data_IF_977769192881
#
_entry.id   IF_977769192881
#
_cell.length_a   1.000
_cell.length_b   1.000
_cell.length_c   1.000
_cell.angle_alpha   90.00
_cell.angle_beta   90.00
_cell.angle_gamma   90.00
#
_symmetry.space_group_name_H-M   'P 1'
#
loop_
_entity.id
_entity.type
_entity.pdbx_description
1 polymer ?
#
# COMPACT_ATOMS: atom_id res chain seq x y z
N UNK A 1 -5.42 13.45 21.02
CA UNK A 1 -4.01 12.70 20.01
C UNK A 1 -4.65 12.35 18.50
N UNK A 2 -3.78 12.34 17.63
CA UNK A 2 -4.49 11.80 16.92
C UNK A 2 -3.81 10.20 16.19
N UNK A 3 -4.57 9.38 16.27
CA UNK A 3 -3.74 7.83 16.12
C UNK A 3 -3.88 7.41 14.69
N UNK A 4 -3.03 6.55 14.40
CA UNK A 4 -3.42 5.72 13.19
C UNK A 4 -4.71 5.36 12.95
N UNK A 5 -4.87 4.83 12.24
CA UNK A 5 -6.40 4.12 12.28
C UNK A 5 -6.74 3.41 10.40
N UNK A 6 -7.16 2.39 10.14
CA UNK A 6 -7.43 1.17 9.56
C UNK A 6 -8.62 0.68 9.14
N UNK A 7 -8.82 0.69 7.70
CA UNK A 7 -10.58 0.51 7.55
C UNK A 7 -10.26 -0.91 7.25
N UNK A 8 -10.85 -1.94 8.21
CA UNK A 8 -10.53 -3.53 7.72
C UNK A 8 -11.55 -3.63 6.51
N UNK A 9 -11.67 -5.15 6.53
CA UNK A 9 -11.96 -5.52 5.09
C UNK A 9 -13.30 -5.32 4.99
N UNK A 10 -13.97 -5.47 3.74
CA UNK A 10 -15.28 -5.73 3.25
C UNK A 10 -15.80 -4.46 3.32
N UNK A 11 -15.24 -3.00 4.47
CA UNK A 11 -15.98 -1.57 4.45
C UNK A 11 -15.34 -0.88 5.21
N UNK A 12 -15.38 0.04 4.24
CA UNK A 12 -14.26 1.33 4.57
C UNK A 12 -15.07 2.04 5.83
N UNK A 13 -15.91 1.94 6.47
CA UNK A 13 -16.63 2.29 7.52
C UNK A 13 -16.28 1.40 8.67
N UNK A 14 -15.69 0.31 8.67
CA UNK A 14 -15.23 -0.29 9.65
C UNK A 14 -14.32 0.37 9.90
N UNK A 15 -13.51 1.15 10.60
CA UNK A 15 -12.30 1.95 11.13
C UNK A 15 -11.99 1.24 12.78
N UNK A 16 -10.91 1.01 12.52
CA UNK A 16 -10.17 0.61 14.29
C UNK A 16 -8.58 1.17 14.01
N UNK A 17 -8.38 1.10 15.55
CA UNK A 17 -6.76 1.87 15.63
C UNK A 17 -6.43 0.84 15.02
N UNK A 18 -4.59 1.14 14.57
CA UNK A 18 -4.02 0.25 14.23
C UNK A 18 -3.45 -0.54 15.22
N UNK A 19 -3.00 -0.38 15.82
CA UNK A 19 -2.83 -1.05 17.20
C UNK A 19 -3.42 -1.96 17.49
N UNK A 20 -4.63 -2.08 17.34
CA UNK A 20 -5.70 -3.15 17.55
C UNK A 20 -5.14 -4.41 16.74
N UNK A 21 -5.01 -3.95 15.29
CA UNK A 21 -4.65 -4.96 14.26
C UNK A 21 -3.11 -5.68 14.51
N UNK A 22 -2.15 -5.17 15.82
CA UNK A 22 -0.71 -5.14 14.98
C UNK A 22 -0.34 -6.94 15.22
N UNK A 23 0.32 -7.23 14.74
CA UNK A 23 0.88 -8.61 14.48
C UNK A 23 -0.06 -9.38 13.12
N UNK A 24 -1.18 -9.01 12.36
CA UNK A 24 -1.66 -9.70 11.28
C UNK A 24 -0.70 -9.60 10.39
N UNK A 25 -0.16 -10.83 9.87
CA UNK A 25 0.82 -11.01 8.40
C UNK A 25 0.07 -10.74 7.47
N UNK A 26 0.39 -10.07 6.64
CA UNK A 26 0.19 -9.95 5.38
C UNK A 26 1.25 -10.17 4.24
N UNK A 27 0.20 -10.15 3.09
CA UNK A 27 0.80 -10.57 1.80
C UNK A 27 1.76 -9.72 0.94
N UNK A 28 0.76 -8.46 1.01
CA UNK A 28 1.39 -7.62 -0.11
C UNK A 28 1.02 -6.68 0.24
N UNK A 29 1.39 -5.25 -0.63
CA UNK A 29 1.13 -4.10 0.13
C UNK A 29 1.16 -3.11 -1.50
N UNK A 30 -0.11 -2.17 -1.41
CA UNK A 30 -0.75 -1.70 -2.19
C UNK A 30 -0.85 -0.10 -2.05
N UNK A 31 0.70 0.53 -3.17
CA UNK A 31 0.14 2.13 -2.35
C UNK A 31 0.46 2.85 -4.31
N UNK A 32 -0.63 3.84 -3.93
CA UNK A 32 -0.91 4.64 -4.93
C UNK A 32 -2.39 4.64 -5.65
N UNK A 33 -2.63 4.32 -6.91
CA UNK A 33 -3.67 4.14 -7.92
C UNK A 33 -3.87 5.72 -8.12
N UNK A 34 -4.96 6.18 -9.08
CA UNK A 34 -4.95 7.62 -9.19
C UNK A 34 -5.63 8.43 -8.36
N UNK A 35 -6.18 8.29 -7.20
CA UNK A 35 -6.29 9.14 -5.94
C UNK A 35 -5.21 9.24 -5.04
N UNK A 36 -4.65 8.46 -4.65
CA UNK A 36 -3.94 7.99 -3.63
C UNK A 36 -2.24 7.92 -4.41
N UNK A 37 -1.83 7.89 -5.16
CA UNK A 37 -0.28 7.83 -6.15
C UNK A 37 0.01 9.17 -6.45
N UNK A 38 -0.65 10.28 -5.54
CA UNK A 38 0.13 11.53 -5.50
C UNK A 38 1.76 11.38 -5.24
N UNK A 39 2.18 13.08 -5.52
CA UNK A 39 3.62 12.75 -5.36
C UNK A 39 3.98 13.34 -3.97
N UNK A 40 2.91 13.58 -2.93
CA UNK A 40 3.02 13.95 -1.37
C UNK A 40 3.02 12.30 -0.82
N UNK A 41 1.89 11.54 -1.11
CA UNK A 41 1.61 9.62 -1.53
C UNK A 41 3.12 8.89 -1.05
N UNK A 42 3.50 9.44 -1.97
CA UNK A 42 5.04 8.49 -2.95
C UNK A 42 5.72 8.92 -2.09
N UNK A 43 6.40 10.25 -1.58
CA UNK A 43 7.17 10.63 -0.84
C UNK A 43 6.78 10.32 0.40
N UNK A 44 6.15 10.07 1.17
CA UNK A 44 5.30 10.01 2.74
C UNK A 44 5.77 8.32 2.86
N UNK A 45 5.53 7.62 1.84
CA UNK A 45 6.28 5.86 1.86
C UNK A 45 7.57 6.14 1.34
N UNK A 46 8.28 6.56 0.56
CA UNK A 46 9.62 6.72 0.21
C UNK A 46 10.53 7.68 1.98
N UNK A 47 9.88 7.99 2.83
CA UNK A 47 10.64 8.67 4.04
C UNK A 47 10.72 7.57 4.68
N UNK A 48 9.42 6.56 4.78
CA UNK A 48 9.61 5.40 5.54
C UNK A 48 10.58 4.37 5.30
N UNK A 49 10.56 3.89 3.74
CA UNK A 49 11.13 3.02 3.06
C UNK A 49 12.67 3.40 3.39
N UNK A 50 13.37 4.35 3.21
CA UNK A 50 14.76 4.99 3.42
C UNK A 50 15.02 4.42 4.33
N UNK A 51 16.43 3.41 3.26
CA UNK A 51 17.38 2.40 3.95
C UNK A 51 16.49 1.35 4.38
N UNK A 52 15.57 0.84 3.98
CA UNK A 52 15.26 -0.17 4.83
C UNK A 52 14.97 -0.96 3.34
N UNK A 53 14.94 -2.26 3.87
CA UNK A 53 13.78 -3.00 3.29
C UNK A 53 12.36 -3.70 3.10
N UNK A 54 11.95 -4.09 1.66
CA UNK A 54 10.17 -4.69 2.13
C UNK A 54 10.87 -5.91 2.58
N UNK A 55 9.65 -7.03 3.61
CA UNK A 55 9.88 -8.28 3.78
C UNK A 55 10.39 -9.10 2.84
N UNK A 56 10.83 -9.90 3.35
CA UNK A 56 11.20 -10.63 1.55
C UNK A 56 9.55 -11.84 1.14
N UNK A 57 9.38 -11.81 1.97
CA UNK A 57 7.67 -12.98 1.50
C UNK A 57 6.88 -11.73 0.87
N UNK A 58 6.47 -10.52 1.41
CA UNK A 58 5.56 -9.03 0.96
C UNK A 58 6.06 -8.52 -0.58
N UNK A 59 4.83 -8.47 -1.23
CA UNK A 59 5.03 -7.75 -2.87
C UNK A 59 4.63 -6.44 -2.36
N UNK A 60 5.68 -5.49 -2.49
CA UNK A 60 5.51 -4.22 -2.57
C UNK A 60 5.21 -3.40 -4.06
N UNK A 61 4.06 -3.16 -4.08
CA UNK A 61 3.68 -2.70 -5.28
C UNK A 61 3.19 -0.62 -5.65
N UNK A 62 3.73 -0.44 -6.75
CA UNK A 62 3.65 0.86 -6.41
C UNK A 62 3.04 1.87 -7.83
N UNK A 63 1.75 2.49 -7.59
CA UNK A 63 1.49 3.20 -9.12
C UNK A 63 0.94 4.59 -8.99
N UNK A 64 2.10 5.27 -9.18
CA UNK A 64 1.61 6.57 -9.33
C UNK A 64 0.42 7.18 -10.41
N UNK A 65 -0.17 7.79 -9.80
CA UNK A 65 -1.37 8.57 -9.88
C UNK A 65 -1.33 9.05 -11.47
N UNK A 66 -0.62 9.66 -12.27
CA UNK A 66 -0.45 10.17 -13.44
C UNK A 66 1.47 10.23 -13.90
N UNK A 67 1.18 10.34 -15.23
CA UNK A 67 2.63 10.66 -15.99
C UNK A 67 3.70 11.68 -15.24
N UNK A 68 2.42 13.15 -14.84
CA UNK A 68 3.40 13.92 -14.42
C UNK A 68 4.36 13.64 -13.11
N UNK A 69 3.47 12.93 -12.16
CA UNK A 69 3.97 12.73 -11.08
C UNK A 69 4.66 11.41 -11.04
N UNK A 70 4.96 10.36 -12.18
CA UNK A 70 5.80 9.42 -12.35
C UNK A 70 7.08 10.43 -12.60
N UNK A 71 7.21 11.27 -13.44
CA UNK A 71 8.34 11.80 -14.14
C UNK A 71 8.88 12.82 -12.66
N UNK A 72 7.78 13.64 -12.03
CA UNK A 72 8.63 14.04 -10.80
C UNK A 72 9.07 13.48 -9.92
N UNK A 73 8.67 12.12 -9.59
CA UNK A 73 9.11 11.03 -8.55
C UNK A 73 10.30 10.67 -8.78
N UNK A 74 10.38 10.61 -10.07
CA UNK A 74 12.28 10.17 -10.82
C UNK A 74 13.16 10.85 -10.46
N UNK A 75 12.38 12.52 -11.03
CA UNK A 75 13.31 13.81 -10.26
C UNK A 75 13.70 13.94 -9.43
N UNK A 76 13.25 13.41 -8.34
CA UNK A 76 13.46 13.60 -6.74
C UNK A 76 13.41 12.55 -6.31
N UNK A 77 14.09 11.16 -6.95
CA UNK A 77 14.93 10.00 -6.48
C UNK A 77 13.64 9.64 -5.85
N UNK A 78 12.65 9.86 -5.50
CA UNK A 78 11.38 8.85 -4.87
C UNK A 78 11.85 7.75 -5.26
N UNK A 79 11.25 7.72 -6.66
CA UNK A 79 11.05 5.99 -7.30
C UNK A 79 12.53 5.16 -6.97
N UNK A 80 13.65 5.76 -7.20
CA UNK A 80 15.01 4.95 -6.68
C UNK A 80 14.66 4.57 -5.36
N UNK A 81 14.40 5.60 -4.18
CA UNK A 81 14.17 5.24 -2.84
C UNK A 81 13.25 3.68 -2.57
N UNK A 82 12.55 3.67 -3.29
CA UNK A 82 10.89 2.94 -3.61
C UNK A 82 11.67 1.83 -4.41
N UNK A 83 12.17 1.63 -5.29
CA UNK A 83 13.10 0.54 -6.05
C UNK A 83 14.40 -0.05 -4.89
N UNK A 84 15.02 0.91 -4.52
CA UNK A 84 15.58 0.19 -3.76
C UNK A 84 15.44 -0.37 -2.77
N UNK A 85 14.29 -0.07 -2.14
CA UNK A 85 13.47 -0.63 -1.02
C UNK A 85 12.73 -2.22 -1.27
N UNK A 86 12.59 -2.93 -2.57
CA UNK A 86 12.55 -4.00 -3.16
C UNK A 86 10.65 -3.45 -3.64
N UNK A 87 10.40 -2.37 -3.88
CA UNK A 87 9.10 -2.22 -4.57
C UNK A 87 9.34 -2.20 -5.83
N UNK A 88 7.80 -2.84 -6.16
CA UNK A 88 7.81 -3.06 -8.09
C UNK A 88 6.64 -1.88 -8.32
N UNK A 89 7.17 -0.96 -9.28
CA UNK A 89 6.67 0.41 -9.17
C UNK A 89 6.24 0.25 -10.91
N UNK A 90 5.05 0.03 -10.96
CA UNK A 90 3.97 0.00 -12.18
C UNK A 90 3.68 1.31 -12.99
N UNK A 91 3.30 1.45 -14.12
CA UNK A 91 3.43 2.59 -14.79
C UNK A 91 2.02 3.35 -14.51
N UNK A 92 1.53 4.76 -14.74
CA UNK A 92 0.19 5.55 -13.77
C UNK A 92 -1.10 4.90 -15.01
N UNK A 93 -1.64 4.35 -13.70
CA UNK A 93 -3.35 4.45 -13.67
C UNK A 93 -4.00 3.62 -12.55
N UNK A 94 -5.30 2.50 -12.62
CA UNK A 94 -5.44 2.27 -11.84
C UNK A 94 -4.87 0.80 -10.79
N UNK A 95 -3.95 0.34 -11.72
CA UNK A 95 -2.86 -0.80 -11.56
C UNK A 95 -4.20 -2.05 -10.67
N UNK A 96 -3.40 -2.39 -9.36
CA UNK A 96 -4.16 -3.54 -8.52
C UNK A 96 -5.49 -2.47 -8.22
N UNK A 97 -5.69 -1.41 -7.81
CA UNK A 97 -6.78 -0.61 -7.06
C UNK A 97 -8.56 -1.17 -7.89
N UNK A 98 -8.52 -1.97 -8.70
CA UNK A 98 -9.45 -2.71 -9.88
C UNK A 98 -9.17 -3.88 -9.84
N UNK A 99 -8.28 -4.39 -9.61
CA UNK A 99 -8.06 -5.92 -9.74
C UNK A 99 -7.91 -6.71 -11.01
N UNK A 100 -7.35 -5.59 -11.52
CA UNK A 100 -7.35 -6.16 -13.68
C UNK A 100 -5.86 -6.39 -14.03
N UNK A 101 -4.82 -5.77 -12.79
CA UNK A 101 -3.36 -5.26 -13.47
C UNK A 101 -2.78 -5.95 -12.25
N UNK A 102 -1.51 -6.66 -12.66
CA UNK A 102 -0.24 -6.82 -11.38
C UNK A 102 -0.56 -6.69 -9.89
N UNK A 103 0.10 -8.39 -9.70
CA UNK A 103 -0.55 -8.41 -8.02
C UNK A 103 -1.64 -8.54 -7.49
N UNK A 104 -2.51 -9.58 -8.59
CA UNK A 104 -4.27 -9.67 -8.13
C UNK A 104 -4.03 -10.53 -6.67
N UNK A 105 -4.60 -10.25 -6.61
CA UNK A 105 -4.53 -11.75 -5.13
C UNK A 105 -5.12 -13.04 -5.05
N UNK A 106 -4.77 -13.55 -4.18
CA UNK A 106 -5.59 -14.99 -4.38
C UNK A 106 -6.28 -15.42 -3.19
N UNK A 107 -7.58 -16.41 -2.81
CA UNK A 107 -7.70 -17.22 -1.51
C UNK A 107 -6.95 -16.44 -0.38
N UNK A 108 -7.22 -16.13 0.44
CA UNK A 108 -6.82 -16.36 1.77
C UNK A 108 -5.71 -14.71 1.98
N UNK A 109 -5.54 -13.90 0.78
CA UNK A 109 -4.18 -13.32 0.80
C UNK A 109 -4.79 -11.99 1.68
N UNK A 110 -3.86 -11.63 1.97
CA UNK A 110 -3.90 -10.24 3.34
C UNK A 110 -3.17 -8.77 2.59
N UNK A 111 -3.52 -8.08 2.25
CA UNK A 111 -3.18 -6.68 1.69
C UNK A 111 -3.64 -5.48 2.58
N UNK A 112 -2.25 -4.46 2.44
CA UNK A 112 -2.52 -3.19 3.22
C UNK A 112 -2.35 -2.28 2.03
N UNK A 113 -3.43 -1.63 1.35
CA UNK A 113 -3.51 -0.63 0.03
C UNK A 113 -3.73 0.63 0.71
N UNK A 114 -3.38 1.71 -0.12
CA UNK A 114 -4.23 3.43 0.31
C UNK A 114 -5.00 3.60 -0.41
N UNK A 115 -5.69 2.58 -1.41
CA UNK A 115 -6.63 2.99 -2.50
C UNK A 115 -8.37 3.32 -1.81
N UNK A 116 -9.10 3.87 -2.03
CA UNK A 116 -10.15 4.24 -1.44
C UNK A 116 -11.26 3.20 -1.30
N UNK A 117 -11.35 1.67 -1.58
CA UNK A 117 -12.18 1.02 -1.70
C UNK A 117 -11.69 -0.39 -1.14
N UNK A 118 -12.47 -1.01 -0.24
CA UNK A 118 -12.10 -2.90 0.17
C UNK A 118 -13.09 -3.65 -0.28
N UNK A 119 -14.13 -3.18 -0.84
CA UNK A 119 -15.61 -4.13 -0.97
C UNK A 119 -14.83 -5.47 -1.64
N UNK A 120 -15.67 -6.65 -1.28
CA UNK A 120 -15.28 -8.19 -1.47
C UNK A 120 -15.31 -8.03 -2.94
N UNK A 121 -13.84 -8.65 -3.18
CA UNK A 121 -13.75 -9.35 -4.75
C UNK A 121 -13.27 -8.17 -5.85
N UNK A 122 -12.70 -7.16 -4.77
CA UNK A 122 -12.47 -5.58 -5.87
C UNK A 122 -10.82 -6.06 -5.86
N UNK A 123 -9.73 -6.67 -5.35
CA UNK A 123 -8.49 -6.94 -6.06
C UNK A 123 -7.74 -8.09 -6.07
N UNK A 124 -8.92 -9.23 -6.30
CA UNK A 124 -8.87 -10.89 -6.61
C UNK A 124 -10.25 -11.09 -5.68
N UNK A 125 -10.34 -12.13 -5.49
CA UNK A 125 -11.00 -13.30 -4.99
C UNK A 125 -11.91 -12.75 -3.91
N UNK A 126 -13.12 -13.15 -3.61
CA UNK A 126 -14.07 -12.56 -2.64
C UNK A 126 -13.87 -12.58 -0.92
N UNK A 127 -12.43 -13.55 -1.10
CA UNK A 127 -11.85 -14.22 0.17
C UNK A 127 -10.61 -13.59 0.53
N UNK A 128 -10.30 -12.22 -0.08
CA UNK A 128 -9.03 -11.67 -0.01
C UNK A 128 -9.56 -10.21 0.79
N UNK A 129 -8.94 -10.31 1.97
CA UNK A 129 -8.63 -9.15 3.33
C UNK A 129 -7.95 -7.88 2.23
N UNK A 130 -8.66 -6.98 2.47
CA UNK A 130 -8.00 -5.72 2.34
C UNK A 130 -8.60 -4.96 3.49
N UNK A 131 -6.98 -4.06 3.69
CA UNK A 131 -7.46 -3.57 4.93
C UNK A 131 -6.42 -1.86 4.10
N UNK A 132 -7.15 -0.59 4.32
CA UNK A 132 -7.20 0.74 4.02
C UNK A 132 -6.22 1.35 4.92
N UNK A 133 -4.99 1.72 4.57
CA UNK A 133 -4.19 2.43 5.49
C UNK A 133 -3.63 3.43 4.69
N UNK A 134 -3.13 4.59 5.67
CA UNK A 134 -2.20 6.17 4.94
C UNK A 134 -0.64 5.37 4.19
N UNK A 135 -0.45 6.17 3.05
CA UNK A 135 1.10 5.36 2.83
C UNK A 135 1.95 5.37 3.36
N UNK A 136 2.28 6.15 4.88
CA UNK A 136 3.32 5.60 5.83
C UNK A 136 3.13 4.51 6.27
N UNK A 137 1.67 4.26 6.62
CA UNK A 137 1.44 3.32 7.56
C UNK A 137 1.79 2.15 6.89
N UNK A 138 1.04 1.71 5.06
CA UNK A 138 1.29 1.03 4.72
C UNK A 138 2.71 0.34 3.90
N UNK A 139 3.59 1.06 4.69
CA UNK A 139 4.87 1.75 4.00
C UNK A 139 5.44 0.92 4.99
N UNK A 140 5.15 0.63 6.50
CA UNK A 140 5.99 0.86 7.54
C UNK A 140 5.17 -1.13 7.81
N UNK A 141 4.50 -1.83 6.95
CA UNK A 141 3.79 -2.60 7.14
C UNK A 141 4.73 -3.58 5.91
N UNK A 142 4.82 -2.85 5.05
CA UNK A 142 5.69 -3.66 3.92
C UNK A 142 6.91 -3.85 4.45
N UNK A 143 7.66 -3.06 5.56
CA UNK A 143 8.97 -3.32 5.59
C UNK A 143 8.76 -4.88 6.83
N UNK A 144 8.05 -4.81 7.68
CA UNK A 144 7.48 -5.30 9.01
C UNK A 144 7.16 -6.69 8.57
N UNK A 145 6.27 -6.77 7.29
CA UNK A 145 5.63 -8.17 6.77
C UNK A 145 4.21 -8.04 7.60
N UNK A 146 4.02 -7.27 8.37
CA UNK A 146 2.69 -7.06 9.54
C UNK A 146 1.99 -6.20 9.32
N UNK A 147 0.60 -5.85 9.71
CA UNK A 147 0.24 -4.94 10.12
C UNK A 147 1.28 -4.22 12.05
N UNK A 148 1.74 -3.23 11.73
CA UNK A 148 2.27 -2.11 12.76
C UNK A 148 1.77 -1.04 12.50
N UNK A 149 1.58 -0.24 14.06
CA UNK A 149 1.38 0.77 14.18
C UNK A 149 3.29 2.27 13.94
N UNK A 150 2.51 2.77 13.44
CA UNK A 150 3.86 3.86 13.47
C UNK A 150 3.90 5.03 14.98
N UNK A 151 4.92 4.99 15.22
CA UNK A 151 5.15 5.12 16.57
C UNK A 151 5.28 6.52 16.45
#
# INVERSE_FOLDING_TARGET
DIVPVMACPSQVVKIRDVSTLEGTEIDQVFIGSCTNGRLEDLAAAAEVLKGKKVADYVKLIVTPASRKIYRQAIELGILDTLAEAGAMITHPGCGLCCGRAGGILTDGERVVATNNRNFLGRMGTSKVEIYLASPKTAAACAVAGKIVSLK
#
